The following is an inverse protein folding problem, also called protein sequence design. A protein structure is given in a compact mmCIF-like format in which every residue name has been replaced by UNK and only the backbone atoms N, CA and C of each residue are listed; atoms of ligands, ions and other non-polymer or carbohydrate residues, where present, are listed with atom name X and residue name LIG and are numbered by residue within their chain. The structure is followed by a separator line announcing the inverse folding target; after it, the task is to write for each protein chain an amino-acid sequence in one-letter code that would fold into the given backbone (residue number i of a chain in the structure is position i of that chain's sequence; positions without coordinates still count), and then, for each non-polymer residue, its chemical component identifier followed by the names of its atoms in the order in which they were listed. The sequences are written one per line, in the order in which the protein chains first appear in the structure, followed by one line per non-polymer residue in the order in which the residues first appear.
data_IF_157355443650
#
_entry.id   IF_157355443650
#
_cell.length_a   1.000
_cell.length_b   1.000
_cell.length_c   1.000
_cell.angle_alpha   90.00
_cell.angle_beta   90.00
_cell.angle_gamma   90.00
#
_symmetry.space_group_name_H-M   'P 1'
#
loop_
_entity.id
_entity.type
_entity.pdbx_description
1 polymer ?
#
# COMPACT_ATOMS: atom_id res chain seq x y z
N UNK A 1 15.79 11.38 10.16
CA UNK A 1 14.39 11.69 9.81
C UNK A 1 13.69 10.43 9.31
N UNK A 2 12.64 9.47 10.20
CA UNK A 2 12.22 8.18 9.62
C UNK A 2 12.59 7.79 7.94
N UNK A 3 12.55 6.77 8.00
CA UNK A 3 12.68 5.79 6.70
C UNK A 3 10.88 5.66 6.33
N UNK A 4 10.82 5.25 5.11
CA UNK A 4 9.27 4.62 4.91
C UNK A 4 9.45 3.33 5.01
N UNK A 5 8.34 2.17 5.30
CA UNK A 5 8.20 1.13 5.75
C UNK A 5 7.97 0.35 4.42
N UNK A 6 8.20 -0.97 4.56
CA UNK A 6 8.45 -1.72 3.45
C UNK A 6 6.41 -2.27 3.45
N UNK A 7 6.33 -1.91 2.07
CA UNK A 7 5.00 -2.47 1.74
C UNK A 7 4.98 -4.32 1.40
N UNK A 8 3.80 -5.06 2.25
CA UNK A 8 3.70 -6.01 1.94
C UNK A 8 2.65 -6.06 1.27
N UNK A 9 2.45 -6.43 -0.43
CA UNK A 9 1.64 -6.57 -1.97
C UNK A 9 1.02 -8.30 -1.12
N UNK A 10 -0.05 -8.42 -0.69
CA UNK A 10 -0.83 -9.76 -0.94
C UNK A 10 -1.84 -9.43 -2.16
N UNK A 11 -0.85 -10.28 -2.70
CA UNK A 11 -1.92 -10.96 -4.21
C UNK A 11 -2.26 -12.32 -3.61
N UNK A 12 -3.86 -12.29 -3.76
CA UNK A 12 -4.33 -13.84 -3.09
C UNK A 12 -3.95 -14.75 -4.54
N UNK A 13 -3.59 -15.64 -3.93
CA UNK A 13 -3.34 -17.26 -5.44
C UNK A 13 -3.06 -18.33 -4.02
N UNK A 14 -4.25 -19.08 -3.82
CA UNK A 14 -4.31 -20.28 -2.81
C UNK A 14 -3.09 -21.62 -3.64
N UNK A 15 -3.00 -22.83 -2.92
CA UNK A 15 -2.89 -24.34 -3.20
C UNK A 15 -0.93 -23.86 -3.51
N UNK A 16 -0.51 -25.43 -3.27
CA UNK A 16 -0.97 -26.57 -2.02
C UNK A 16 0.40 -26.88 -1.27
N UNK A 17 0.53 -27.41 -0.13
CA UNK A 17 0.30 -29.00 0.07
C UNK A 17 1.50 -29.66 0.08
N UNK A 18 1.31 -29.94 1.72
CA UNK A 18 2.71 -31.03 2.16
C UNK A 18 4.15 -30.65 2.69
N UNK A 19 4.51 -30.82 3.95
CA UNK A 19 5.07 -31.93 4.57
C UNK A 19 5.44 -32.05 5.68
N UNK A 20 4.92 -32.50 6.70
CA UNK A 20 5.37 -32.62 7.99
C UNK A 20 5.28 -33.33 9.05
N UNK A 21 6.68 -34.43 9.01
CA UNK A 21 6.81 -35.45 9.44
C UNK A 21 6.21 -35.64 10.69
N UNK A 22 5.41 -37.01 11.60
CA UNK A 22 5.14 -36.70 12.73
C UNK A 22 6.21 -37.24 13.84
N UNK A 23 6.41 -36.79 14.91
CA UNK A 23 6.80 -37.11 15.95
C UNK A 23 6.14 -36.78 17.14
N UNK A 24 5.13 -37.96 17.40
CA UNK A 24 3.92 -37.82 18.45
C UNK A 24 5.23 -37.64 20.04
N UNK A 25 4.57 -36.72 21.24
CA UNK A 25 4.42 -36.93 22.54
C UNK A 25 3.16 -36.57 22.87
N UNK A 26 2.17 -37.33 23.58
CA UNK A 26 1.19 -36.86 24.40
C UNK A 26 1.85 -35.98 25.45
N UNK A 27 0.97 -35.15 26.15
CA UNK A 27 0.09 -34.96 27.08
C UNK A 27 -0.82 -33.70 27.62
N UNK A 28 -2.08 -34.22 27.72
CA UNK A 28 -3.47 -33.38 27.95
C UNK A 28 -3.90 -32.82 29.19
N UNK A 29 -3.83 -31.74 29.98
CA UNK A 29 -4.54 -31.30 30.54
C UNK A 29 -3.75 -29.70 31.64
N UNK A 30 -4.06 -28.83 31.14
CA UNK A 30 -3.96 -27.54 31.90
C UNK A 30 -2.83 -26.65 32.41
N UNK A 31 -2.78 -26.02 31.29
CA UNK A 31 -1.67 -24.33 31.79
C UNK A 31 -2.11 -23.50 30.45
N UNK A 32 -3.40 -22.48 30.89
CA UNK A 32 -3.67 -21.26 31.02
C UNK A 32 -3.26 -21.13 29.36
N UNK A 33 -4.09 -20.19 28.59
CA UNK A 33 -3.91 -19.59 27.63
C UNK A 33 -2.38 -18.66 27.29
N UNK A 34 -1.42 -19.32 26.70
CA UNK A 34 -0.57 -19.24 26.87
C UNK A 34 -0.26 -19.01 24.90
N UNK A 35 -0.49 -17.93 25.07
CA UNK A 35 -0.67 -17.12 23.48
C UNK A 35 0.82 -16.73 23.35
N UNK A 36 1.74 -17.50 22.89
CA UNK A 36 3.06 -17.13 22.86
C UNK A 36 3.37 -15.96 21.68
N UNK A 37 2.82 -14.92 22.52
CA UNK A 37 2.97 -13.44 21.36
C UNK A 37 3.98 -13.44 21.12
N UNK A 38 4.41 -13.86 19.65
CA UNK A 38 5.04 -12.98 18.47
C UNK A 38 5.04 -11.57 18.64
N UNK A 39 5.50 -11.20 19.42
CA UNK A 39 5.18 -9.86 19.49
C UNK A 39 5.98 -8.78 19.01
N UNK A 40 6.69 -9.33 17.97
CA UNK A 40 7.85 -8.47 17.23
C UNK A 40 7.55 -8.52 15.64
N UNK A 41 6.30 -8.56 15.34
CA UNK A 41 6.34 -8.45 13.66
C UNK A 41 4.94 -7.57 13.61
N UNK A 42 4.10 -7.06 14.38
CA UNK A 42 2.85 -6.60 14.52
C UNK A 42 2.80 -5.14 13.02
N UNK A 43 2.72 -5.65 11.93
CA UNK A 43 2.23 -5.03 11.16
C UNK A 43 0.44 -4.14 10.97
N UNK A 44 0.77 -3.34 9.79
CA UNK A 44 -0.53 -2.63 9.39
C UNK A 44 -1.21 -3.62 8.46
N UNK A 45 -2.53 -3.65 8.38
CA UNK A 45 -3.73 -4.43 7.65
C UNK A 45 -4.60 -3.80 7.44
N UNK A 46 -4.71 -2.99 6.15
CA UNK A 46 -5.86 -1.45 6.25
C UNK A 46 -6.41 -1.74 4.32
N UNK A 47 -7.47 -0.96 4.33
CA UNK A 47 -7.52 -0.51 3.05
C UNK A 47 -8.18 0.57 2.70
N UNK A 48 -9.08 1.12 1.51
CA UNK A 48 -9.46 2.35 1.32
C UNK A 48 -10.69 2.98 2.35
N UNK A 49 -10.11 2.95 3.48
CA UNK A 49 -10.62 3.89 4.88
C UNK A 49 -11.37 5.03 4.39
N UNK A 50 -12.27 5.43 4.59
CA UNK A 50 -12.81 7.29 3.90
C UNK A 50 -13.13 7.18 2.55
N UNK A 51 -13.00 5.83 1.98
CA UNK A 51 -13.07 6.31 0.43
C UNK A 51 -14.41 6.23 0.30
N UNK A 52 -15.47 5.65 0.56
CA UNK A 52 -17.00 5.47 -0.01
C UNK A 52 -17.55 6.68 0.65
N UNK A 53 -18.50 6.57 1.75
CA UNK A 53 -19.37 7.59 2.02
C UNK A 53 -18.87 9.06 2.59
N UNK A 54 -17.66 8.52 2.69
CA UNK A 54 -16.54 10.14 3.45
C UNK A 54 -16.08 10.51 2.07
N UNK A 55 -15.96 9.98 1.33
CA UNK A 55 -15.93 10.60 -0.10
C UNK A 55 -14.29 11.05 -0.24
N UNK A 56 -13.48 10.62 0.78
CA UNK A 56 -11.91 10.44 0.70
C UNK A 56 -11.60 9.98 -0.53
N UNK A 57 -10.32 10.74 -0.91
CA UNK A 57 -9.24 10.77 -2.12
C UNK A 57 -8.93 9.21 -1.88
N UNK A 58 -9.09 7.85 -2.55
CA UNK A 58 -8.50 6.93 -2.58
C UNK A 58 -6.67 6.51 -2.63
N UNK A 59 -6.08 7.88 -3.35
CA UNK A 59 -4.48 7.40 -4.19
C UNK A 59 -4.11 8.62 -2.65
N UNK A 60 -4.74 9.85 -2.02
CA UNK A 60 -4.19 10.33 -0.92
C UNK A 60 -4.18 9.78 0.28
N UNK A 61 -5.46 9.08 0.52
CA UNK A 61 -5.51 7.98 1.73
C UNK A 61 -4.41 6.79 2.28
N UNK A 62 -4.72 6.47 0.81
CA UNK A 62 -2.95 5.36 0.76
C UNK A 62 -2.12 5.66 0.91
N UNK A 63 -1.32 7.11 0.40
CA UNK A 63 -0.03 7.30 1.06
C UNK A 63 -0.11 8.01 2.70
N UNK A 64 -1.19 8.45 2.94
CA UNK A 64 -1.50 8.86 4.00
C UNK A 64 -1.57 7.87 5.76
N UNK A 65 -2.17 6.66 4.92
CA UNK A 65 -1.85 5.62 6.00
C UNK A 65 -0.70 4.83 5.81
N UNK A 66 -0.01 5.03 4.45
CA UNK A 66 1.23 4.37 4.92
C UNK A 66 2.19 5.76 5.63
N UNK A 67 2.25 6.98 5.34
CA UNK A 67 3.32 7.71 6.38
C UNK A 67 2.78 7.44 7.77
N UNK A 68 1.38 7.31 7.91
CA UNK A 68 1.20 6.73 9.51
C UNK A 68 1.78 5.44 10.39
N UNK A 69 1.88 4.59 9.09
CA UNK A 69 2.33 3.14 9.63
C UNK A 69 3.76 3.62 9.79
N UNK A 70 4.88 3.77 9.03
CA UNK A 70 5.67 4.68 8.90
C UNK A 70 6.32 5.57 9.86
N UNK A 71 5.76 6.22 9.80
CA UNK A 71 6.03 6.76 11.28
C UNK A 71 5.96 6.51 12.93
N UNK A 72 4.70 5.34 13.09
CA UNK A 72 5.00 4.72 13.78
C UNK A 72 5.38 3.69 14.30
N UNK A 73 6.02 3.37 13.52
CA UNK A 73 7.16 2.44 13.80
C UNK A 73 6.54 1.05 13.27
N UNK A 74 5.63 0.90 12.25
CA UNK A 74 4.93 -0.31 12.10
C UNK A 74 6.44 -1.06 10.86
N UNK A 75 6.11 -2.50 11.11
CA UNK A 75 7.25 -3.68 10.48
C UNK A 75 7.39 -2.92 9.14
N UNK A 76 5.80 -3.61 8.74
CA UNK A 76 5.01 -3.22 7.26
C UNK A 76 3.35 -2.86 7.45
N UNK A 77 3.25 -2.16 6.03
CA UNK A 77 1.93 -2.37 5.83
C UNK A 77 1.43 -3.10 4.76
N UNK A 78 0.16 -3.80 4.69
CA UNK A 78 -0.77 -4.22 3.62
C UNK A 78 -1.79 -4.10 3.32
N UNK A 79 -1.80 -3.09 1.89
CA UNK A 79 -3.10 -2.17 1.41
C UNK A 79 -4.11 -3.45 0.74
N UNK A 80 -5.25 -3.34 0.93
CA UNK A 80 -6.06 -3.96 0.17
C UNK A 80 -7.37 -2.89 -0.06
N UNK A 81 -7.19 -3.05 -1.86
CA UNK A 81 -7.64 -2.13 -2.72
C UNK A 81 -9.08 -2.12 -3.19
N UNK A 82 -9.40 -3.27 -2.97
CA UNK A 82 -10.92 -3.93 -3.88
C UNK A 82 -11.29 -4.06 -4.98
N UNK A 83 -9.53 -3.88 -5.71
CA UNK A 83 -10.19 -3.54 -7.53
C UNK A 83 -10.47 -2.22 -7.92
N UNK A 84 -10.00 -0.90 -6.61
CA UNK A 84 -10.44 0.14 -6.92
C UNK A 84 -9.35 0.50 -8.13
N UNK A 85 -10.64 1.00 -9.43
CA UNK A 85 -9.27 1.75 -10.56
C UNK A 85 -8.27 2.61 -10.11
N UNK A 86 -8.40 3.61 -9.25
CA UNK A 86 -7.96 4.70 -8.85
C UNK A 86 -6.80 4.44 -8.43
N UNK A 87 -6.61 3.21 -7.82
CA UNK A 87 -5.67 2.44 -7.01
C UNK A 87 -4.88 1.36 -7.92
N UNK A 88 -4.84 1.56 -9.35
CA UNK A 88 -4.23 0.48 -9.81
C UNK A 88 -2.51 0.80 -10.05
N UNK A 89 -1.75 1.90 -10.11
CA UNK A 89 -0.09 2.27 -10.20
C UNK A 89 -0.04 2.31 -8.42
N UNK A 90 -0.78 2.12 -7.71
CA UNK A 90 -0.70 2.26 -5.79
C UNK A 90 0.98 1.40 -6.07
N UNK A 91 1.04 -0.16 -6.52
CA UNK A 91 2.40 -0.75 -6.36
C UNK A 91 3.66 -0.02 -6.83
N UNK A 92 3.27 0.63 -8.28
CA UNK A 92 4.42 0.89 -9.04
C UNK A 92 4.67 2.16 -8.08
N UNK A 93 3.93 3.23 -7.76
CA UNK A 93 4.18 4.23 -7.08
C UNK A 93 4.79 3.93 -5.90
N UNK A 94 4.61 2.65 -5.36
CA UNK A 94 4.98 2.67 -3.74
C UNK A 94 6.88 1.98 -4.26
N UNK A 95 6.69 0.90 -5.44
CA UNK A 95 8.03 0.82 -5.25
C UNK A 95 9.05 1.89 -6.11
N UNK A 96 8.49 2.88 -6.56
CA UNK A 96 8.90 4.12 -7.10
C UNK A 96 9.65 4.90 -6.51
N UNK A 97 8.51 5.01 -5.08
CA UNK A 97 9.02 5.71 -3.89
C UNK A 97 10.03 5.17 -3.39
N UNK A 98 9.91 3.91 -3.05
CA UNK A 98 11.32 3.35 -2.18
C UNK A 98 12.53 3.25 -2.96
N UNK A 99 12.53 3.51 -4.47
CA UNK A 99 13.88 3.09 -4.94
C UNK A 99 14.57 4.18 -4.87
N UNK A 100 13.90 5.63 -4.37
CA UNK A 100 14.36 6.41 -4.24
C UNK A 100 14.59 7.01 -2.85
N UNK A 101 14.76 6.03 -2.15
CA UNK A 101 15.20 6.37 -0.77
C UNK A 101 14.19 7.32 -0.07
N UNK A 102 13.00 7.73 -0.20
CA UNK A 102 12.43 8.89 0.66
C UNK A 102 11.91 8.65 1.70
N UNK A 103 12.48 9.40 2.88
CA UNK A 103 11.90 9.65 3.83
C UNK A 103 10.21 9.94 4.33
N UNK A 104 9.81 9.92 5.59
CA UNK A 104 8.49 10.27 6.00
C UNK A 104 8.54 11.55 5.27
N UNK A 105 9.99 12.96 5.46
CA UNK A 105 9.60 13.60 5.13
C UNK A 105 9.54 14.25 3.73
N UNK A 106 10.18 13.36 3.04
CA UNK A 106 10.20 13.67 1.54
C UNK A 106 8.32 13.65 0.61
N UNK A 107 7.76 11.96 1.60
CA UNK A 107 6.62 11.89 0.82
C UNK A 107 5.59 12.69 1.80
N UNK A 108 5.79 13.08 2.68
CA UNK A 108 4.70 14.38 3.56
C UNK A 108 5.19 15.73 2.66
N UNK A 109 5.89 16.14 2.66
CA UNK A 109 6.32 17.35 1.72
C UNK A 109 5.26 17.11 0.23
N UNK A 110 5.47 15.99 -0.79
CA UNK A 110 5.02 15.65 -1.64
C UNK A 110 3.54 16.00 -1.46
N UNK A 111 2.60 14.88 -0.80
CA UNK A 111 1.55 15.64 -0.42
C UNK A 111 1.00 16.77 0.20
N UNK A 112 1.88 17.59 0.69
CA UNK A 112 1.40 18.58 0.82
C UNK A 112 1.33 19.51 0.14
N UNK A 113 2.36 19.25 -0.87
CA UNK A 113 2.88 20.32 -2.25
C UNK A 113 1.04 19.68 -3.16
N UNK A 114 0.92 18.72 -3.31
CA UNK A 114 -0.01 18.69 -4.31
C UNK A 114 -1.62 19.26 -3.66
N UNK A 115 -1.52 19.16 -2.46
CA UNK A 115 -2.81 19.51 -1.93
C UNK A 115 -2.65 21.30 -1.92
N UNK A 116 -1.90 21.61 -1.94
CA UNK A 116 -1.53 23.30 -1.69
C UNK A 116 -2.06 23.67 -3.45
N UNK A 117 -1.14 22.49 -4.47
CA UNK A 117 -1.38 23.03 -5.62
C UNK A 117 -3.20 22.34 -5.91
N UNK A 118 -3.78 21.66 -5.74
CA UNK A 118 -5.30 21.29 -5.46
C UNK A 118 -6.13 22.92 -5.30
N UNK A 119 -5.79 22.93 -4.18
CA UNK A 119 -6.67 24.26 -3.26
C UNK A 119 -6.41 25.18 -3.77
N UNK A 120 -5.22 25.73 -4.47
CA UNK A 120 -5.08 26.94 -5.15
C UNK A 120 -5.37 26.85 -7.02
N UNK A 121 -6.46 25.88 -7.47
CA UNK A 121 -6.66 25.58 -8.04
C UNK A 121 -6.20 25.16 -9.91
N UNK A 122 -4.57 24.87 -9.55
CA UNK A 122 -3.17 24.78 -10.24
C UNK A 122 -3.05 23.48 -11.03
N UNK A 123 -3.80 22.68 -10.47
CA UNK A 123 -4.40 21.65 -11.03
C UNK A 123 -5.68 20.64 -10.44
N UNK A 124 -6.32 20.58 -11.51
CA UNK A 124 -7.51 19.93 -11.90
C UNK A 124 -7.68 19.19 -12.41
N UNK A 125 -8.24 18.02 -11.91
CA UNK A 125 -8.36 16.51 -12.54
C UNK A 125 -7.71 15.83 -12.52
N UNK A 126 -5.96 16.04 -12.02
CA UNK A 126 -4.89 15.12 -11.74
C UNK A 126 -5.19 14.05 -10.80
N UNK A 127 -4.75 13.08 -10.84
CA UNK A 127 -4.88 12.47 -9.47
C UNK A 127 -3.27 12.71 -8.82
N UNK A 128 -3.09 12.02 -7.54
CA UNK A 128 -2.16 12.53 -6.79
C UNK A 128 -0.84 11.18 -7.64
N UNK A 129 -1.21 10.17 -8.06
CA UNK A 129 -0.27 9.42 -8.52
C UNK A 129 0.28 10.09 -9.84
N UNK A 130 -0.71 10.25 -10.98
CA UNK A 130 -0.23 11.11 -11.93
C UNK A 130 1.06 12.22 -12.00
N UNK A 131 -0.18 13.31 -11.37
CA UNK A 131 0.73 14.36 -10.48
C UNK A 131 2.58 13.93 -10.51
N UNK A 132 2.44 12.77 -9.33
CA UNK A 132 3.60 12.32 -8.90
C UNK A 132 4.32 12.09 -9.78
N UNK A 133 4.13 10.99 -10.87
CA UNK A 133 4.88 10.12 -11.42
C UNK A 133 3.61 9.74 -12.95
N UNK A 134 4.05 11.18 -13.90
CA UNK A 134 3.61 11.51 -14.91
C UNK A 134 3.97 10.43 -16.06
N UNK A 135 5.03 9.52 -16.09
CA UNK A 135 5.19 8.53 -16.87
C UNK A 135 4.35 7.66 -16.86
N UNK A 136 3.41 7.96 -15.67
CA UNK A 136 2.44 7.02 -15.39
C UNK A 136 1.16 6.97 -16.66
N UNK A 137 1.38 8.20 -16.99
CA UNK A 137 -0.07 8.39 -18.30
C UNK A 137 -0.08 8.15 -19.60
N UNK A 138 1.40 7.94 -19.77
CA UNK A 138 2.54 7.60 -21.21
C UNK A 138 2.49 6.16 -21.38
N UNK A 139 2.27 5.22 -20.48
CA UNK A 139 2.19 4.01 -20.44
C UNK A 139 0.55 3.59 -21.08
N UNK A 140 -0.09 4.21 -20.87
CA UNK A 140 -1.94 3.74 -21.42
C UNK A 140 -2.01 4.02 -22.98
N UNK A 141 -1.01 4.85 -23.32
CA UNK A 141 -1.49 5.38 -25.49
C UNK A 141 -0.64 4.00 -25.94
N UNK A 142 0.38 3.06 -25.20
CA UNK A 142 1.33 2.39 -26.33
C UNK A 142 0.37 0.89 -26.10
N UNK A 143 -0.72 0.71 -25.48
CA UNK A 143 -1.46 -0.56 -25.67
C UNK A 143 -2.75 -0.33 -26.60
N UNK A 144 -3.79 0.93 -26.28
CA UNK A 144 -4.60 1.51 -27.21
C UNK A 144 -4.57 1.20 -28.83
N UNK A 145 -3.20 1.38 -28.93
CA UNK A 145 -2.54 2.03 -30.20
C UNK A 145 -2.76 0.82 -30.60
N UNK A 146 -2.29 -0.37 -29.77
CA UNK A 146 -2.41 -1.87 -30.64
C UNK A 146 -3.24 -2.69 -30.78
N UNK A 147 -4.64 -2.41 -30.12
CA UNK A 147 -5.43 -2.79 -30.30
C UNK A 147 -6.97 -2.47 -31.12
N UNK A 148 -6.34 -1.23 -32.01
CA UNK A 148 -7.15 -0.80 -33.31
C UNK A 148 -6.09 -1.51 -34.60
N UNK A 149 -5.76 -1.91 -34.50
CA UNK A 149 -4.95 -2.89 -36.01
C UNK A 149 -5.18 -4.38 -36.64
N UNK A 150 -6.37 -4.95 -35.18
CA UNK A 150 -6.73 -5.86 -35.66
C UNK A 150 -8.10 -6.21 -36.65
#
# INVERSE_FOLDING_TARGET
MNRLVNEATSTSVEIYGGNLENVALRNSQEKSCQSLVHEDNLGVVTGNWGCGAFGGDPELKAIIQWLAASQGLRPFISYYTFGLQALHNLKQVSEWILSHEWTVGDLWNMVAEYSLQRLNGKIIDIGFFTWLLPSLSANHTSISDLLDTT
#
